data_IF_214701428291
#
_entry.id   IF_214701428291
#
_cell.length_a   1.000
_cell.length_b   1.000
_cell.length_c   1.000
_cell.angle_alpha   90.00
_cell.angle_beta   90.00
_cell.angle_gamma   90.00
#
_symmetry.space_group_name_H-M   'P 1'
#
loop_
_entity.id
_entity.type
_entity.pdbx_description
1 polymer ?
#
# COMPACT_ATOMS: atom_id res chain seq x y z
N UNK A 1 -17.08 -14.09 3.38
CA UNK A 1 -16.22 -13.08 4.24
C UNK A 1 -14.56 -13.63 4.89
N UNK A 2 -13.76 -12.78 4.28
CA UNK A 2 -12.30 -13.21 4.80
C UNK A 2 -11.51 -12.83 6.28
N UNK A 3 -12.78 -13.07 7.10
CA UNK A 3 -12.53 -12.68 8.88
C UNK A 3 -11.55 -11.92 9.40
N UNK A 4 -11.06 -10.67 8.32
CA UNK A 4 -10.15 -9.66 9.04
C UNK A 4 -11.58 -9.14 9.51
N UNK A 5 -10.47 -8.04 11.05
CA UNK A 5 -11.10 -7.50 11.82
C UNK A 5 -10.60 -5.85 10.73
N UNK A 6 -11.08 -4.76 11.65
CA UNK A 6 -10.59 -3.43 11.41
C UNK A 6 -9.63 -2.96 12.43
N UNK A 7 -8.63 -2.41 12.15
CA UNK A 7 -7.55 -2.25 13.74
C UNK A 7 -7.30 -0.26 12.89
N UNK A 8 -8.48 0.05 13.29
CA UNK A 8 -8.79 1.85 12.66
C UNK A 8 -9.09 2.55 14.15
N UNK A 9 -8.08 3.82 14.30
CA UNK A 9 -7.93 4.65 15.21
C UNK A 9 -9.17 5.28 15.50
N UNK A 10 -10.40 5.04 16.37
CA UNK A 10 -11.09 5.49 16.71
C UNK A 10 -11.37 7.37 16.74
N UNK A 11 -12.54 7.59 16.71
CA UNK A 11 -12.58 9.39 16.35
C UNK A 11 -12.54 9.75 17.86
N UNK A 12 -11.94 10.96 19.00
CA UNK A 12 -12.23 11.32 20.22
C UNK A 12 -13.54 11.53 20.43
N UNK A 13 -14.39 11.99 19.74
CA UNK A 13 -16.03 11.97 19.77
C UNK A 13 -16.76 10.97 19.88
N UNK A 14 -16.37 9.65 19.80
CA UNK A 14 -17.14 7.87 19.63
C UNK A 14 -17.61 7.49 20.68
N UNK A 15 -18.28 7.72 21.10
CA UNK A 15 -18.75 6.70 22.97
C UNK A 15 -18.44 5.52 23.02
N UNK A 16 -18.44 4.96 22.11
CA UNK A 16 -18.15 3.22 21.89
C UNK A 16 -16.19 3.13 20.88
N UNK A 17 -15.77 2.96 21.83
CA UNK A 17 -14.45 2.74 21.27
C UNK A 17 -13.84 1.12 20.84
N UNK A 18 -13.53 0.87 19.16
CA UNK A 18 -13.28 -0.51 18.95
C UNK A 18 -11.75 -0.69 19.80
N UNK A 19 -11.64 -2.45 19.80
CA UNK A 19 -10.12 -2.33 19.92
C UNK A 19 -9.43 -1.88 19.38
N UNK A 20 -8.45 -1.31 19.52
CA UNK A 20 -7.35 -1.06 18.43
C UNK A 20 -5.90 -1.00 19.24
N UNK A 21 -4.64 -1.52 18.36
CA UNK A 21 -3.68 -1.92 18.35
C UNK A 21 -2.76 -0.55 16.99
N UNK A 22 -2.04 0.46 18.55
CA UNK A 22 -1.56 1.51 17.71
C UNK A 22 -0.41 0.82 17.10
N UNK A 23 -0.10 -0.55 17.47
CA UNK A 23 1.25 -1.27 16.62
C UNK A 23 1.06 -2.04 15.63
N UNK A 24 -0.40 -2.25 15.14
CA UNK A 24 -0.66 -2.82 13.98
C UNK A 24 -1.23 -1.88 12.74
N UNK A 25 -1.78 -0.60 13.20
CA UNK A 25 -1.63 0.72 12.63
C UNK A 25 -0.33 1.02 12.15
N UNK A 26 0.19 1.32 12.92
CA UNK A 26 1.41 1.75 12.10
C UNK A 26 2.52 1.27 10.99
N UNK A 27 1.90 -0.32 10.57
CA UNK A 27 2.47 -1.24 9.80
C UNK A 27 2.07 -0.66 8.55
N UNK A 28 0.50 -0.10 8.28
CA UNK A 28 0.08 0.07 7.23
C UNK A 28 1.21 1.46 6.52
N UNK A 29 1.95 2.08 7.10
CA UNK A 29 2.81 3.16 6.91
C UNK A 29 4.14 2.38 5.64
N UNK A 30 3.88 1.40 5.71
CA UNK A 30 5.21 0.59 4.38
C UNK A 30 4.27 0.21 3.50
N UNK A 31 3.01 -0.22 3.98
CA UNK A 31 1.91 -0.13 2.56
C UNK A 31 2.04 1.37 2.20
N UNK A 32 1.06 2.09 2.41
CA UNK A 32 1.27 3.73 2.01
C UNK A 32 2.21 4.76 1.39
N UNK A 33 3.76 4.26 1.83
CA UNK A 33 5.10 4.34 1.08
C UNK A 33 4.84 3.33 0.33
N UNK A 34 5.17 1.98 -0.16
CA UNK A 34 4.85 1.40 -1.46
C UNK A 34 3.78 2.15 -2.20
N UNK A 35 2.49 2.29 -2.24
CA UNK A 35 1.94 2.72 -3.09
C UNK A 35 2.40 4.38 -3.20
N UNK A 36 2.78 5.06 -2.42
CA UNK A 36 3.56 6.53 -2.81
C UNK A 36 4.99 6.44 -4.00
N UNK A 37 5.43 5.51 -3.66
CA UNK A 37 6.95 4.91 -4.16
C UNK A 37 6.31 4.71 -5.83
N UNK A 38 5.34 3.22 -5.70
CA UNK A 38 4.27 2.75 -7.19
C UNK A 38 3.96 4.28 -8.23
N UNK A 39 3.51 5.50 -7.37
CA UNK A 39 3.09 6.30 -7.81
C UNK A 39 3.75 7.14 -8.60
N UNK A 40 5.10 7.29 -8.50
CA UNK A 40 6.38 7.70 -8.89
C UNK A 40 6.51 7.52 -10.32
N UNK A 41 5.97 6.24 -10.87
CA UNK A 41 5.71 5.97 -12.45
C UNK A 41 4.58 6.34 -13.08
N UNK A 42 4.70 7.72 -13.33
CA UNK A 42 3.56 8.40 -14.29
C UNK A 42 2.46 7.44 -14.97
N UNK A 43 2.95 7.15 -15.78
CA UNK A 43 2.52 5.67 -16.51
C UNK A 43 1.27 4.68 -15.52
N UNK A 44 1.36 4.49 -14.29
CA UNK A 44 0.94 3.59 -13.47
C UNK A 44 0.08 4.55 -12.72
N UNK A 45 0.55 5.93 -12.49
CA UNK A 45 -0.19 6.65 -11.47
C UNK A 45 -1.69 7.69 -12.21
N UNK A 46 -1.28 7.19 -13.48
CA UNK A 46 -2.63 8.00 -14.37
C UNK A 46 -3.44 7.15 -15.14
N UNK A 47 -2.69 5.67 -14.73
CA UNK A 47 -3.59 4.64 -15.85
C UNK A 47 -3.73 4.79 -17.33
N UNK A 48 -2.48 4.46 -17.70
CA UNK A 48 -2.55 5.02 -19.05
C UNK A 48 -2.47 3.72 -19.64
N UNK A 49 -2.67 2.79 -19.38
CA UNK A 49 -2.90 1.21 -20.29
C UNK A 49 -4.64 1.32 -19.98
N UNK A 50 -5.02 1.28 -20.90
CA UNK A 50 -6.65 0.60 -21.24
C UNK A 50 -7.19 -0.46 -20.98
N UNK A 51 -5.78 -1.86 -21.61
CA UNK A 51 -5.93 -3.15 -21.03
C UNK A 51 -5.40 -3.31 -19.49
N UNK A 52 -6.42 -4.15 -19.08
CA UNK A 52 -6.36 -4.23 -17.15
C UNK A 52 -5.26 -5.46 -17.10
N UNK A 53 -5.02 -5.96 -18.30
CA UNK A 53 -3.57 -6.93 -18.58
C UNK A 53 -2.11 -6.17 -18.66
N UNK A 54 -2.02 -5.20 -19.16
CA UNK A 54 -1.03 -4.48 -20.07
C UNK A 54 -0.99 -3.32 -18.34
N UNK A 55 -1.38 -2.66 -18.03
CA UNK A 55 -1.83 -2.13 -16.60
C UNK A 55 -1.00 -3.62 -15.35
N UNK A 56 -1.67 -4.40 -15.03
CA UNK A 56 -1.17 -5.09 -13.88
C UNK A 56 0.57 -5.59 -14.53
N UNK A 57 0.83 -5.89 -15.42
CA UNK A 57 2.31 -6.20 -16.15
C UNK A 57 3.05 -5.03 -15.23
N UNK A 58 2.54 -3.98 -15.86
CA UNK A 58 3.02 -2.76 -15.63
C UNK A 58 3.38 -2.30 -13.77
N UNK A 59 2.52 -2.16 -13.43
CA UNK A 59 2.42 -2.78 -11.77
C UNK A 59 3.32 -3.50 -11.56
N UNK A 60 3.46 -5.28 -12.30
CA UNK A 60 4.04 -5.95 -11.35
C UNK A 60 5.81 -5.38 -11.92
N UNK A 61 6.47 -5.14 -12.89
CA UNK A 61 7.77 -4.34 -13.58
C UNK A 61 7.62 -3.26 -12.48
N UNK A 62 7.16 -2.72 -12.27
CA UNK A 62 7.68 -1.28 -11.12
C UNK A 62 7.53 -1.79 -10.06
N UNK A 63 6.64 -2.93 -9.63
CA UNK A 63 6.91 -3.49 -7.93
C UNK A 63 8.27 -3.80 -7.74
N UNK A 64 8.63 -5.25 -9.16
CA UNK A 64 9.84 -5.79 -9.01
C UNK A 64 11.30 -4.64 -8.89
N UNK A 65 11.03 -3.23 -9.86
CA UNK A 65 12.09 -2.63 -9.81
C UNK A 65 12.47 -1.85 -7.98
N UNK A 66 11.24 -1.93 -7.47
CA UNK A 66 11.10 -1.13 -6.01
C UNK A 66 11.99 -2.50 -4.91
N UNK A 67 11.18 -3.46 -5.71
CA UNK A 67 12.28 -4.45 -4.63
C UNK A 67 13.30 -4.49 -4.89
N UNK A 68 14.14 -5.03 -6.25
CA UNK A 68 15.53 -4.36 -6.19
C UNK A 68 16.28 -4.31 -5.72
N UNK A 69 15.63 -2.61 -5.91
CA UNK A 69 16.09 -1.22 -5.00
C UNK A 69 16.52 -1.12 -3.41
N UNK A 70 15.37 -1.92 -3.21
CA UNK A 70 15.32 -2.33 -1.31
C UNK A 70 16.54 -2.96 -0.98
N UNK A 71 16.76 -4.11 -1.88
CA UNK A 71 18.22 -5.03 -1.66
C UNK A 71 19.45 -4.83 -1.88
N UNK A 72 19.46 -3.81 -2.95
CA UNK A 72 21.15 -3.02 -3.00
C UNK A 72 20.84 -2.05 -2.31
N UNK A 73 19.83 -1.15 -1.67
CA UNK A 73 20.16 -0.05 -0.21
C UNK A 73 20.37 -1.06 0.87
N UNK A 74 20.00 -2.39 1.02
CA UNK A 74 20.28 -3.28 2.43
C UNK A 74 21.55 -4.04 2.40
N UNK A 75 22.21 -4.08 1.32
CA UNK A 75 23.58 -4.56 1.25
C UNK A 75 24.71 -3.83 1.26
#
# INVERSE_FOLDING_TARGET
DQGATPNIPPKCNRKWKPCFSKRLYRERNLIERFFSKLKHFRRVATRYDKLAANFLAMIQLASMRLWMRAYESTA
#
